data_IF_855577246271
#
_entry.id   IF_855577246271
#
_cell.length_a   1.000
_cell.length_b   1.000
_cell.length_c   1.000
_cell.angle_alpha   90.00
_cell.angle_beta   90.00
_cell.angle_gamma   90.00
#
_symmetry.space_group_name_H-M   'P 1'
#
loop_
_entity.id
_entity.type
_entity.pdbx_description
1 polymer ?
#
# COMPACT_ATOMS: atom_id res chain seq x y z
N UNK A 1 -27.24 3.13 9.66
CA UNK A 1 -27.43 2.33 8.54
C UNK A 1 -27.39 2.67 6.93
N UNK A 2 -26.47 1.95 6.28
CA UNK A 2 -26.48 2.39 4.99
C UNK A 2 -27.31 1.34 4.10
N UNK A 3 -27.84 1.64 2.89
CA UNK A 3 -28.39 0.24 1.72
C UNK A 3 -27.98 0.41 0.18
N UNK A 4 -28.49 -0.29 -0.10
CA UNK A 4 -28.26 -0.03 -1.29
C UNK A 4 -26.63 -0.38 -1.69
N UNK A 5 -26.37 1.13 -2.89
CA UNK A 5 -25.10 1.40 -3.67
C UNK A 5 -24.33 1.79 -2.57
N UNK A 6 -24.25 2.47 -1.67
CA UNK A 6 -24.26 3.53 -0.44
C UNK A 6 -23.48 2.00 0.30
N UNK A 7 -23.85 1.18 0.65
CA UNK A 7 -23.57 0.15 1.73
C UNK A 7 -22.16 -0.54 0.48
N UNK A 8 -22.51 -0.62 -0.81
CA UNK A 8 -21.67 -1.59 -1.77
C UNK A 8 -20.07 -0.69 -1.54
N UNK A 9 -20.56 0.69 -1.69
CA UNK A 9 -19.53 1.48 -1.71
C UNK A 9 -18.59 1.55 -0.54
N UNK A 10 -19.58 1.38 0.90
CA UNK A 10 -18.75 1.21 2.04
C UNK A 10 -17.82 -0.02 2.05
N UNK A 11 -18.48 -0.98 1.59
CA UNK A 11 -17.64 -2.11 1.52
C UNK A 11 -16.38 -2.20 0.80
N UNK A 12 -16.71 -1.52 -0.72
CA UNK A 12 -15.41 -1.19 -1.09
C UNK A 12 -14.42 -0.65 -0.51
N UNK A 13 -14.57 1.05 -0.20
CA UNK A 13 -13.95 1.37 1.06
C UNK A 13 -12.81 0.70 2.14
N UNK A 14 -13.62 0.02 2.69
CA UNK A 14 -13.55 -0.99 3.83
C UNK A 14 -12.57 -1.90 3.20
N UNK A 15 -12.75 -2.75 2.16
CA UNK A 15 -11.41 -3.64 1.35
C UNK A 15 -10.28 -3.04 1.19
N UNK A 16 -10.22 -1.12 0.47
CA UNK A 16 -9.34 -0.95 0.42
C UNK A 16 -8.34 -0.45 1.18
N UNK A 17 -9.01 -0.29 2.57
CA UNK A 17 -7.80 0.25 3.66
C UNK A 17 -7.33 -1.27 4.58
N UNK A 18 -7.52 -2.08 3.35
CA UNK A 18 -6.38 -3.33 4.25
C UNK A 18 -5.04 -3.86 3.56
N UNK A 19 -5.13 -2.83 2.59
CA UNK A 19 -4.39 -2.69 1.25
C UNK A 19 -2.60 -2.63 1.68
N UNK A 20 -3.07 -0.92 2.49
CA UNK A 20 -1.37 -0.73 3.16
C UNK A 20 -0.83 -2.24 3.89
N UNK A 21 -2.02 -2.56 5.03
CA UNK A 21 -0.93 -3.58 5.87
C UNK A 21 -0.82 -5.17 4.75
N UNK A 22 -1.46 -5.10 3.94
CA UNK A 22 -1.10 -6.22 2.49
C UNK A 22 0.19 -5.87 1.57
N UNK A 23 0.19 -4.93 1.83
CA UNK A 23 1.62 -4.09 1.14
C UNK A 23 2.60 -4.76 1.80
N UNK A 24 2.67 -4.23 2.98
CA UNK A 24 3.67 -4.55 4.08
C UNK A 24 4.39 -5.44 4.17
N UNK A 25 3.26 -6.91 4.44
CA UNK A 25 3.26 -7.96 4.56
C UNK A 25 3.64 -8.77 3.16
N UNK A 26 3.48 -8.20 2.05
CA UNK A 26 4.02 -8.82 1.06
C UNK A 26 5.95 -8.17 0.81
N UNK A 27 5.79 -6.85 1.29
CA UNK A 27 7.39 -6.99 1.26
C UNK A 27 8.66 -7.39 2.12
N UNK A 28 7.44 -8.19 3.34
CA UNK A 28 8.47 -8.82 4.10
C UNK A 28 8.08 -10.17 3.66
N UNK A 29 7.80 -10.56 2.24
CA UNK A 29 7.69 -12.36 1.48
C UNK A 29 6.40 -12.95 2.14
N UNK A 30 5.07 -12.52 3.14
CA UNK A 30 4.70 -12.60 3.57
C UNK A 30 3.07 -13.13 3.12
N UNK A 31 2.45 -13.91 3.66
CA UNK A 31 1.01 -13.69 3.27
C UNK A 31 0.11 -12.65 4.01
N UNK A 32 -0.40 -11.63 3.42
CA UNK A 32 -1.12 -10.40 3.95
C UNK A 32 -2.34 -10.88 4.27
N UNK A 33 -3.18 -11.65 3.35
CA UNK A 33 -4.64 -12.17 3.66
C UNK A 33 -4.72 -12.46 4.75
N UNK A 34 -3.38 -13.52 5.36
CA UNK A 34 -3.77 -14.53 6.34
C UNK A 34 -3.54 -13.15 8.02
N UNK A 35 -2.70 -12.82 7.64
CA UNK A 35 -1.99 -11.92 8.37
C UNK A 35 -3.53 -10.69 8.92
N UNK A 36 -4.20 -10.16 7.91
CA UNK A 36 -5.24 -9.40 7.91
C UNK A 36 -6.67 -9.94 9.16
N UNK A 37 -6.52 -11.15 8.49
CA UNK A 37 -7.55 -12.08 8.98
C UNK A 37 -7.36 -12.49 10.98
N UNK A 38 -6.37 -13.01 11.00
CA UNK A 38 -5.77 -12.88 12.54
C UNK A 38 -6.03 -11.39 13.11
N UNK A 39 -5.66 -10.45 12.60
CA UNK A 39 -6.21 -9.26 13.40
C UNK A 39 -7.30 -8.99 13.31
N UNK A 40 -8.29 -9.06 12.33
CA UNK A 40 -9.85 -9.11 12.51
C UNK A 40 -10.11 -10.00 13.97
N UNK A 41 -10.03 -10.87 14.13
CA UNK A 41 -9.90 -12.70 14.53
C UNK A 41 -9.98 -11.76 16.16
N UNK A 42 -8.82 -11.36 16.27
CA UNK A 42 -8.50 -11.25 17.78
C UNK A 42 -9.25 -9.61 18.30
N UNK A 43 -9.84 -9.20 17.63
CA UNK A 43 -10.76 -8.02 17.74
C UNK A 43 -10.30 -7.04 19.02
N UNK A 44 -8.98 -6.91 19.07
CA UNK A 44 -8.24 -6.09 20.09
C UNK A 44 -8.06 -4.69 19.60
N UNK A 45 -7.98 -3.24 20.45
CA UNK A 45 -7.14 -2.27 19.85
C UNK A 45 -5.84 -2.71 19.99
N UNK A 46 -5.35 -1.54 19.03
CA UNK A 46 -3.59 -1.40 18.76
C UNK A 46 -2.89 -3.20 18.81
N UNK A 47 -3.69 -4.08 18.88
CA UNK A 47 -3.25 -5.05 18.72
C UNK A 47 -2.50 -5.31 16.78
N UNK A 48 -1.39 -6.02 16.35
CA UNK A 48 -0.58 -6.05 14.72
C UNK A 48 -0.20 -6.66 14.64
N UNK A 49 0.67 -6.54 13.69
CA UNK A 49 1.69 -7.46 13.55
C UNK A 49 3.01 -7.09 13.23
N UNK A 50 4.30 -7.13 13.39
CA UNK A 50 5.01 -6.67 13.46
C UNK A 50 6.10 -7.52 12.22
N UNK A 51 6.21 -6.93 11.26
CA UNK A 51 6.81 -7.65 10.16
C UNK A 51 8.46 -7.74 9.80
N UNK A 52 8.90 -7.18 11.07
CA UNK A 52 10.80 -7.31 11.54
C UNK A 52 10.99 -8.56 11.95
N UNK A 53 10.30 -8.73 12.99
CA UNK A 53 9.82 -9.67 14.04
C UNK A 53 9.42 -11.22 13.64
N UNK A 54 8.33 -10.91 12.52
CA UNK A 54 6.91 -11.88 12.17
C UNK A 54 6.26 -12.31 13.62
N UNK A 55 6.07 -11.31 14.58
CA UNK A 55 5.50 -11.34 15.49
C UNK A 55 3.66 -10.35 15.80
N UNK A 56 3.17 -11.11 16.40
CA UNK A 56 1.87 -9.97 16.63
C UNK A 56 2.02 -9.79 17.97
N UNK A 57 1.84 -8.65 17.99
CA UNK A 57 2.13 -8.16 19.64
C UNK A 57 1.11 -6.24 19.63
N UNK A 58 1.11 -5.60 20.43
CA UNK A 58 0.76 -4.50 20.99
C UNK A 58 1.30 -3.46 20.15
N UNK A 59 0.79 -2.73 19.00
CA UNK A 59 1.81 -1.64 18.12
C UNK A 59 2.56 -0.64 19.35
N UNK A 60 0.88 -0.31 19.97
CA UNK A 60 1.03 0.93 20.63
C UNK A 60 2.11 0.91 21.88
N UNK A 61 2.24 -0.02 22.54
CA UNK A 61 3.57 -0.65 23.12
C UNK A 61 4.76 -0.96 22.63
N UNK A 62 4.85 -1.21 21.60
CA UNK A 62 5.58 -1.64 21.13
C UNK A 62 6.50 -0.40 20.13
N UNK A 63 5.68 0.63 20.20
CA UNK A 63 6.10 1.61 19.48
C UNK A 63 5.96 1.98 18.08
N UNK A 64 5.13 0.78 17.44
CA UNK A 64 5.35 0.84 15.79
C UNK A 64 4.08 1.62 15.84
N UNK A 65 3.78 2.89 15.32
CA UNK A 65 2.94 3.58 14.95
C UNK A 65 2.91 5.01 14.39
N UNK A 66 2.15 5.37 13.26
CA UNK A 66 2.52 6.36 12.44
C UNK A 66 1.82 7.33 13.11
N UNK A 67 1.82 8.64 13.11
CA UNK A 67 1.39 9.89 13.39
C UNK A 67 -0.07 9.80 13.06
N UNK A 68 -1.02 10.43 13.47
CA UNK A 68 -2.75 10.37 12.94
C UNK A 68 -2.65 11.58 12.27
N UNK A 69 -2.27 12.32 11.83
CA UNK A 69 -1.74 13.70 10.75
C UNK A 69 -1.06 12.71 9.31
N UNK A 70 -0.33 11.92 9.14
CA UNK A 70 0.04 10.86 8.17
C UNK A 70 -0.97 10.51 7.70
N UNK A 71 -1.27 9.49 9.11
CA UNK A 71 -2.67 8.13 8.19
C UNK A 71 -3.87 9.11 7.56
N UNK A 72 -4.17 10.11 8.51
CA UNK A 72 -5.78 10.87 7.68
C UNK A 72 -4.85 11.93 6.72
N UNK A 73 -4.01 12.19 6.26
CA UNK A 73 -3.60 13.05 5.19
C UNK A 73 -3.14 11.66 3.86
N UNK A 74 -2.92 10.45 4.10
CA UNK A 74 -2.76 9.43 3.01
C UNK A 74 -4.12 9.15 2.54
N UNK A 75 -5.56 9.03 3.85
CA UNK A 75 -6.44 8.47 3.34
C UNK A 75 -7.20 9.67 2.40
N UNK A 76 -6.93 10.64 2.97
CA UNK A 76 -7.17 11.95 2.25
C UNK A 76 -7.48 12.11 0.90
N UNK A 77 -6.25 12.11 0.63
CA UNK A 77 -5.32 12.09 -0.85
C UNK A 77 -6.02 10.54 -1.31
N UNK A 78 -5.73 9.76 -0.86
CA UNK A 78 -6.23 8.58 -1.90
C UNK A 78 -7.45 8.73 -2.31
N UNK A 79 -8.47 9.08 -1.43
CA UNK A 79 -9.94 9.09 -1.48
C UNK A 79 -10.41 10.12 -2.83
N UNK A 80 -9.48 11.76 -2.43
CA UNK A 80 -9.38 12.83 -3.56
C UNK A 80 -9.35 11.95 -5.13
N UNK A 81 -8.37 11.27 -4.95
CA UNK A 81 -7.67 11.26 -6.38
C UNK A 81 -8.75 9.91 -6.53
N UNK A 82 -9.10 8.64 -6.05
CA UNK A 82 -10.00 7.67 -6.43
C UNK A 82 -11.75 8.59 -6.68
N UNK A 83 -11.88 9.52 -6.20
CA UNK A 83 -13.34 10.27 -6.76
C UNK A 83 -12.70 10.91 -7.98
N UNK A 84 -11.92 11.31 -8.57
CA UNK A 84 -11.37 12.27 -9.69
C UNK A 84 -11.48 11.23 -10.73
N UNK A 85 -10.94 10.00 -10.48
CA UNK A 85 -10.85 8.66 -11.13
C UNK A 85 -12.28 8.47 -11.57
N UNK A 86 -13.15 8.38 -10.54
CA UNK A 86 -14.49 7.88 -10.85
C UNK A 86 -15.60 9.17 -11.65
N UNK A 87 -14.96 9.98 -11.59
CA UNK A 87 -16.11 11.16 -12.69
C UNK A 87 -15.51 11.42 -13.71
N UNK A 88 -14.29 10.74 -13.84
CA UNK A 88 -13.66 10.80 -15.56
C UNK A 88 -14.11 10.00 -16.13
N UNK A 89 -14.99 10.29 -17.75
CA UNK A 89 -15.05 9.27 -18.22
C UNK A 89 -13.61 8.80 -19.65
N UNK A 90 -13.06 9.56 -19.21
CA UNK A 90 -11.17 9.28 -19.96
C UNK A 90 -10.15 9.28 -18.92
N UNK A 91 -8.92 8.79 -19.27
CA UNK A 91 -7.14 9.14 -19.11
C UNK A 91 -6.68 8.97 -20.21
N UNK A 92 -6.06 10.51 -20.14
CA UNK A 92 -4.99 10.53 -20.75
C UNK A 92 -3.71 10.61 -20.27
N UNK A 93 -3.02 9.37 -20.73
CA UNK A 93 -1.51 9.67 -20.07
C UNK A 93 -0.45 8.71 -21.49
N UNK A 94 0.69 9.41 -20.93
CA UNK A 94 2.29 9.70 -22.67
C UNK A 94 2.04 8.13 -22.22
N UNK A 95 2.37 7.62 -23.58
CA UNK A 95 2.92 5.92 -24.17
C UNK A 95 3.82 5.77 -23.10
N UNK A 96 4.24 4.62 -22.60
CA UNK A 96 5.74 4.52 -22.19
C UNK A 96 6.86 4.21 -23.33
N UNK A 97 7.76 4.94 -23.72
CA UNK A 97 8.64 4.63 -24.75
C UNK A 97 9.32 3.29 -24.26
N UNK A 98 9.80 2.45 -25.32
CA UNK A 98 10.75 1.09 -25.27
C UNK A 98 11.82 1.83 -25.23
N UNK A 99 12.69 1.29 -23.31
CA UNK A 99 13.61 2.38 -23.08
C UNK A 99 14.74 1.81 -24.53
N UNK A 100 15.71 2.97 -24.76
CA UNK A 100 16.88 2.76 -25.84
C UNK A 100 17.56 2.16 -25.48
N UNK A 101 17.91 0.93 -26.44
CA UNK A 101 19.33 0.11 -25.78
C UNK A 101 20.14 0.71 -25.01
N UNK A 102 20.60 0.34 -23.96
CA UNK A 102 21.93 1.00 -23.89
C UNK A 102 23.21 0.84 -24.68
N UNK A 103 23.64 1.94 -24.72
CA UNK A 103 24.65 2.19 -25.41
C UNK A 103 26.01 1.32 -25.05
N UNK A 104 26.82 0.69 -26.17
CA UNK A 104 27.72 -0.08 -25.97
C UNK A 104 28.71 0.45 -25.37
N UNK A 105 29.05 -0.10 -24.07
CA UNK A 105 30.32 0.25 -23.18
C UNK A 105 31.57 0.65 -24.07
N UNK A 106 32.25 2.12 -23.86
CA UNK A 106 33.10 2.44 -24.72
C UNK A 106 34.36 1.47 -24.26
N UNK A 107 34.98 1.02 -24.99
CA UNK A 107 36.04 -0.47 -24.82
C UNK A 107 37.39 0.13 -24.15
N UNK A 108 37.33 -0.12 -22.81
CA UNK A 108 37.96 0.09 -21.44
C UNK A 108 39.74 0.14 -22.30
N UNK A 109 40.46 1.51 -22.83
CA UNK A 109 41.63 1.40 -23.38
C UNK A 109 42.46 1.31 -22.09
N UNK A 110 42.93 0.10 -21.26
CA UNK A 110 43.61 -0.22 -20.18
C UNK A 110 45.23 0.68 -20.54
N UNK A 111 45.48 1.47 -19.92
CA UNK A 111 46.58 2.09 -19.94
C UNK A 111 47.15 1.68 -19.69
N UNK A 112 48.80 1.23 -20.56
CA UNK A 112 49.87 1.17 -21.14
C UNK A 112 50.90 2.51 -19.75
N UNK A 113 51.14 2.37 -18.74
CA UNK A 113 52.43 2.76 -18.22
C UNK A 113 52.85 1.69 -17.41
#
# INVERSE_FOLDING_TARGET
>A
TLEGDAKTGAKIVLKALEEPLRQIAANAGLEGSVICENIKKANKVGYGFNALTEEYTDMIEAGIVDPTKVTRSALQNASSVAAMVLTTESLVADIKEPAAPAAPAAPDMGGMY
#
